data_IF_341515977126
#
_entry.id   IF_341515977126
#
_cell.length_a   1.000
_cell.length_b   1.000
_cell.length_c   1.000
_cell.angle_alpha   90.00
_cell.angle_beta   90.00
_cell.angle_gamma   90.00
#
_symmetry.space_group_name_H-M   'P 1'
#
loop_
_entity.id
_entity.type
_entity.pdbx_description
1 polymer ?
#
# COMPACT_ATOMS: atom_id res chain seq x y z
N UNK A 1 -0.58 6.01 -20.82
CA UNK A 1 0.33 4.89 -20.33
C UNK A 1 -0.36 3.35 -20.95
N UNK A 2 0.26 2.26 -20.99
CA UNK A 2 -0.66 1.09 -21.62
C UNK A 2 -1.19 1.18 -19.96
N UNK A 3 -2.14 0.89 -20.28
CA UNK A 3 -2.70 -0.07 -19.31
C UNK A 3 -2.33 -1.88 -18.61
N UNK A 4 -1.33 -1.51 -17.72
CA UNK A 4 -0.54 -2.96 -17.72
C UNK A 4 -1.36 -3.95 -17.40
N UNK A 5 -2.29 -3.52 -16.11
CA UNK A 5 -3.45 -4.70 -16.01
C UNK A 5 -4.39 -5.21 -16.92
N UNK A 6 -4.74 -4.34 -17.68
CA UNK A 6 -5.62 -5.52 -18.86
C UNK A 6 -4.69 -5.80 -19.87
N UNK A 7 -3.35 -5.99 -20.07
CA UNK A 7 -2.20 -6.34 -20.74
C UNK A 7 -2.12 -7.51 -20.16
N UNK A 8 -2.04 -7.79 -18.47
CA UNK A 8 -1.31 -9.11 -17.57
C UNK A 8 -3.09 -9.93 -17.90
N UNK A 9 -3.95 -9.28 -17.44
CA UNK A 9 -5.41 -9.96 -17.81
C UNK A 9 -5.21 -10.29 -19.22
N UNK A 10 -5.27 -9.85 -19.91
CA UNK A 10 -5.22 -10.53 -21.77
C UNK A 10 -4.53 -11.69 -21.00
N UNK A 11 -2.92 -11.44 -21.20
CA UNK A 11 -2.44 -12.69 -20.82
C UNK A 11 -2.49 -14.00 -20.13
N UNK A 12 -2.53 -13.25 -19.36
CA UNK A 12 -3.27 -14.61 -18.21
C UNK A 12 -4.69 -15.48 -18.85
N UNK A 13 -5.51 -14.71 -19.68
CA UNK A 13 -6.68 -15.06 -20.05
C UNK A 13 -5.83 -16.26 -21.49
N UNK A 14 -5.10 -15.49 -22.13
CA UNK A 14 -4.17 -16.46 -23.38
C UNK A 14 -3.86 -17.20 -23.21
N UNK A 15 -2.75 -17.67 -21.76
CA UNK A 15 -2.69 -18.47 -21.33
C UNK A 15 -3.42 -19.71 -20.99
N UNK A 16 -4.52 -19.59 -20.44
CA UNK A 16 -5.36 -20.05 -19.87
C UNK A 16 -6.13 -21.00 -21.34
N UNK A 17 -6.56 -20.17 -22.17
CA UNK A 17 -7.00 -20.61 -23.52
C UNK A 17 -5.80 -21.80 -24.17
N UNK A 18 -4.63 -21.20 -23.92
CA UNK A 18 -3.91 -21.92 -24.50
C UNK A 18 -3.48 -23.71 -23.71
N UNK A 19 -4.53 -23.86 -22.68
CA UNK A 19 -3.74 -24.90 -21.86
C UNK A 19 -2.75 -24.98 -20.91
N UNK A 20 -1.90 -24.10 -20.92
CA UNK A 20 -0.80 -23.59 -20.30
C UNK A 20 -1.33 -23.39 -18.64
N UNK A 21 -2.63 -22.88 -18.54
CA UNK A 21 -2.66 -22.21 -17.23
C UNK A 21 -3.50 -23.33 -16.81
N UNK A 22 -3.20 -23.08 -15.21
CA UNK A 22 -4.14 -24.41 -13.98
C UNK A 22 -4.92 -23.35 -12.94
N UNK A 23 -5.54 -22.02 -13.75
CA UNK A 23 -5.78 -21.20 -12.66
C UNK A 23 -7.93 -21.93 -12.79
N UNK A 24 -8.26 -21.84 -11.58
CA UNK A 24 -9.42 -22.79 -11.45
C UNK A 24 -10.79 -21.41 -11.77
N UNK A 25 -10.50 -20.40 -11.74
CA UNK A 25 -11.13 -19.32 -12.42
C UNK A 25 -11.08 -18.33 -13.21
N UNK A 26 -10.99 -18.67 -14.33
CA UNK A 26 -10.66 -18.17 -15.62
C UNK A 26 -11.55 -16.71 -15.78
N UNK A 27 -12.82 -17.33 -15.58
CA UNK A 27 -13.99 -16.51 -16.02
C UNK A 27 -14.25 -15.51 -15.11
N UNK A 28 -13.44 -15.38 -13.99
CA UNK A 28 -13.59 -14.23 -12.98
C UNK A 28 -12.33 -13.17 -14.08
N UNK A 29 -11.59 -13.69 -14.43
CA UNK A 29 -10.74 -12.76 -15.36
C UNK A 29 -11.02 -12.14 -15.90
N UNK A 30 -11.71 -13.27 -17.15
CA UNK A 30 -12.62 -12.79 -18.46
C UNK A 30 -13.55 -11.69 -18.30
N UNK A 31 -14.54 -12.07 -16.93
CA UNK A 31 -15.26 -10.57 -16.70
C UNK A 31 -14.60 -9.51 -15.87
N UNK A 32 -13.26 -9.64 -15.71
CA UNK A 32 -12.47 -8.24 -14.93
C UNK A 32 -12.22 -7.33 -15.57
N UNK A 33 -12.86 -6.02 -15.32
CA UNK A 33 -12.48 -4.74 -16.17
C UNK A 33 -11.75 -3.93 -14.78
N UNK A 34 -10.79 -2.75 -14.88
CA UNK A 34 -10.30 -1.76 -13.83
C UNK A 34 -11.58 -1.25 -13.87
N UNK A 35 -11.87 -0.70 -12.40
CA UNK A 35 -12.69 0.10 -12.18
C UNK A 35 -12.37 1.09 -11.10
N UNK A 36 -11.08 1.17 -11.70
CA UNK A 36 -10.17 2.34 -11.26
C UNK A 36 -9.68 2.95 -12.50
N UNK A 37 -9.82 4.11 -12.29
CA UNK A 37 -8.73 5.40 -13.53
C UNK A 37 -7.35 4.82 -13.38
N UNK A 38 -6.84 3.97 -14.31
CA UNK A 38 -5.61 3.74 -13.92
C UNK A 38 -4.40 5.07 -14.23
N UNK A 39 -5.15 5.78 -14.62
CA UNK A 39 -4.22 7.02 -15.11
C UNK A 39 -4.30 7.85 -13.71
N UNK A 40 -2.63 7.69 -12.84
CA UNK A 40 -2.59 8.82 -11.84
C UNK A 40 -3.10 8.32 -10.70
N UNK A 41 -3.76 7.09 -10.13
CA UNK A 41 -4.12 6.58 -8.92
C UNK A 41 -3.17 5.62 -8.36
N UNK A 42 -2.01 5.19 -9.19
CA UNK A 42 -1.33 4.28 -8.43
C UNK A 42 -0.83 5.09 -7.09
N UNK A 43 -0.84 4.05 -6.20
CA UNK A 43 -0.58 4.34 -4.74
C UNK A 43 -0.90 5.36 -4.37
N UNK A 44 -2.22 6.05 -4.75
CA UNK A 44 -3.40 6.73 -4.29
C UNK A 44 -3.96 6.28 -3.50
N UNK A 45 -5.05 6.79 -2.14
CA UNK A 45 -5.65 6.32 -1.51
C UNK A 45 -7.19 6.15 -2.07
N UNK A 46 -7.96 4.49 -2.12
CA UNK A 46 -9.22 4.05 -2.48
C UNK A 46 -10.03 4.57 -1.86
N UNK A 47 -11.23 4.89 -2.33
CA UNK A 47 -12.70 4.88 -1.73
C UNK A 47 -12.98 3.95 -0.41
N UNK A 48 -12.36 2.72 -0.70
CA UNK A 48 -12.85 1.68 0.20
C UNK A 48 -12.05 1.91 1.16
N UNK A 49 -10.24 2.47 0.85
CA UNK A 49 -9.53 2.67 2.04
C UNK A 49 -10.09 3.96 2.64
N UNK A 50 -10.75 4.89 2.19
CA UNK A 50 -11.13 6.44 3.18
C UNK A 50 -12.08 5.63 3.90
N UNK A 51 -13.19 4.60 3.53
CA UNK A 51 -13.97 3.95 4.88
C UNK A 51 -13.77 3.40 5.54
N UNK A 52 -12.50 2.34 5.59
CA UNK A 52 -11.90 1.64 6.38
C UNK A 52 -11.08 2.78 7.77
N UNK A 53 -10.26 3.65 6.94
CA UNK A 53 -9.70 4.66 7.86
C UNK A 53 -11.29 5.63 8.68
N UNK A 54 -12.11 5.54 8.33
CA UNK A 54 -12.74 6.27 8.81
C UNK A 54 -13.58 5.32 10.15
N UNK A 55 -13.77 4.14 9.62
CA UNK A 55 -14.15 3.11 10.24
C UNK A 55 -13.06 3.26 11.53
N UNK A 56 -11.97 2.80 11.24
CA UNK A 56 -11.10 2.93 12.17
C UNK A 56 -11.05 4.02 13.51
N UNK A 57 -11.10 5.00 12.83
CA UNK A 57 -11.03 6.66 14.22
C UNK A 57 -12.69 6.30 14.37
N UNK A 58 -13.61 5.93 14.18
CA UNK A 58 -14.43 5.85 15.17
C UNK A 58 -14.56 4.24 15.89
N UNK A 59 -13.73 3.50 15.53
CA UNK A 59 -13.82 2.04 16.70
C UNK A 59 -12.50 2.28 17.29
N UNK A 60 -11.69 3.43 17.51
CA UNK A 60 -11.07 3.67 18.43
C UNK A 60 -11.32 4.73 18.77
N UNK A 61 -12.33 5.42 18.79
CA UNK A 61 -13.26 6.43 19.48
C UNK A 61 -14.12 5.84 20.77
N UNK A 62 -14.55 4.35 19.99
CA UNK A 62 -15.84 3.66 20.70
C UNK A 62 -14.94 2.85 21.99
N UNK A 63 -13.92 2.72 21.70
CA UNK A 63 -12.70 1.56 22.43
C UNK A 63 -12.31 2.95 23.57
N UNK A 64 -11.62 3.92 23.41
CA UNK A 64 -10.85 4.63 24.81
C UNK A 64 -12.18 5.92 24.17
N UNK A 65 -13.22 6.15 24.89
CA UNK A 65 -14.24 7.31 24.73
C UNK A 65 -13.98 8.64 26.08
N UNK A 66 -12.92 7.62 26.93
CA UNK A 66 -12.51 8.37 28.06
C UNK A 66 -11.66 9.73 27.31
N UNK A 67 -10.83 9.28 26.32
CA UNK A 67 -9.34 9.84 25.64
C UNK A 67 -10.02 10.71 24.90
N UNK A 68 -10.80 9.79 23.86
CA UNK A 68 -11.58 10.64 22.84
C UNK A 68 -12.84 10.97 22.18
N UNK A 69 -13.64 10.85 23.46
CA UNK A 69 -14.74 11.97 23.78
C UNK A 69 -14.84 13.22 23.60
N UNK A 70 -13.44 14.09 23.08
CA UNK A 70 -13.64 15.59 23.37
C UNK A 70 -13.30 16.16 22.11
N UNK A 71 -13.43 17.20 21.87
CA UNK A 71 -13.13 18.17 20.59
C UNK A 71 -11.59 17.69 20.26
N UNK A 72 -11.30 18.09 19.22
CA UNK A 72 -9.76 18.68 18.74
C UNK A 72 -8.93 19.66 19.78
N UNK A 73 -8.01 19.60 19.97
CA UNK A 73 -6.88 20.64 21.00
C UNK A 73 -5.45 20.23 20.55
N UNK A 74 -4.81 21.16 20.07
CA UNK A 74 -3.41 21.39 19.64
C UNK A 74 -2.83 20.94 21.13
N UNK A 75 -2.83 21.15 22.01
CA UNK A 75 -2.28 20.78 23.49
C UNK A 75 -2.42 19.44 23.86
N UNK A 76 -3.37 18.35 23.08
CA UNK A 76 -3.68 17.16 23.74
C UNK A 76 -3.61 16.03 22.48
N UNK A 77 -4.08 16.53 20.60
CA UNK A 77 -3.93 15.25 20.04
C UNK A 77 -2.05 16.25 19.15
N UNK A 78 -1.62 15.60 18.48
CA UNK A 78 -0.63 15.92 17.50
C UNK A 78 -0.69 14.89 16.34
N UNK A 79 -1.33 14.87 14.73
CA UNK A 79 -1.07 14.63 14.02
C UNK A 79 -0.37 14.90 13.06
N UNK A 80 -0.01 14.04 12.47
CA UNK A 80 1.68 13.49 11.59
C UNK A 80 1.42 12.94 10.36
N UNK A 81 1.78 12.71 9.45
CA UNK A 81 1.71 12.10 7.86
C UNK A 81 3.11 12.77 6.81
N UNK A 82 3.03 11.49 6.07
CA UNK A 82 4.24 11.54 5.27
C UNK A 82 4.10 12.26 4.11
N UNK A 83 4.64 12.91 3.57
CA UNK A 83 4.19 13.64 2.14
C UNK A 83 3.88 12.89 0.86
N UNK A 84 3.11 12.40 0.92
CA UNK A 84 2.18 11.74 -0.23
C UNK A 84 0.52 11.74 -0.10
N UNK A 85 -0.20 11.86 -0.97
CA UNK A 85 -1.61 11.55 -1.30
C UNK A 85 -2.72 10.77 -0.39
N UNK A 86 -1.81 9.21 -0.37
CA UNK A 86 -2.76 8.41 0.68
C UNK A 86 -2.44 8.74 1.62
N UNK A 87 -1.35 9.51 2.29
CA UNK A 87 -1.37 9.14 4.21
C UNK A 87 -1.78 10.78 4.20
N UNK A 88 -2.04 11.57 3.34
CA UNK A 88 -2.80 12.95 4.10
C UNK A 88 -4.15 12.78 4.15
N UNK A 89 -5.01 11.83 3.19
CA UNK A 89 -6.44 11.70 3.05
C UNK A 89 -6.59 10.58 4.26
N UNK A 90 -5.77 9.91 4.21
CA UNK A 90 -5.77 8.50 5.30
C UNK A 90 -5.94 9.57 6.75
N UNK A 91 -5.14 10.77 7.33
CA UNK A 91 -4.94 11.19 8.44
C UNK A 91 -6.74 11.92 8.19
N UNK A 92 -6.66 12.87 6.95
CA UNK A 92 -7.72 13.22 6.85
C UNK A 92 -9.09 12.10 7.25
N UNK A 93 -9.75 10.93 6.93
CA UNK A 93 -10.58 10.59 7.18
C UNK A 93 -10.35 9.28 8.32
N UNK A 94 -9.13 9.09 8.87
CA UNK A 94 -9.14 8.53 10.30
C UNK A 94 -9.44 9.79 11.50
N UNK A 95 -8.82 11.24 11.10
CA UNK A 95 -9.67 12.21 11.98
C UNK A 95 -11.13 12.05 11.96
N UNK A 96 -11.83 12.56 10.75
CA UNK A 96 -13.70 12.70 10.54
C UNK A 96 -13.78 11.29 11.54
N UNK A 97 -13.52 10.45 11.40
CA UNK A 97 -13.96 8.93 11.99
C UNK A 97 -13.93 9.25 13.68
N UNK A 98 -12.68 9.74 14.28
CA UNK A 98 -12.41 10.21 15.94
C UNK A 98 -13.42 11.49 16.49
N UNK A 99 -13.12 12.62 15.10
CA UNK A 99 -14.07 13.62 15.95
C UNK A 99 -15.27 14.13 15.58
N UNK A 100 -15.78 13.43 14.63
CA UNK A 100 -16.99 13.60 13.37
C UNK A 100 -16.50 14.32 12.48
N UNK A 101 -17.21 14.82 11.71
CA UNK A 101 -17.13 15.46 10.27
C UNK A 101 -16.96 17.27 10.62
N UNK A 102 -18.18 17.61 11.25
CA UNK A 102 -17.41 18.71 12.21
C UNK A 102 -16.79 19.54 12.50
N UNK A 103 -16.69 18.61 13.83
CA UNK A 103 -14.88 19.06 14.56
C UNK A 103 -13.75 18.37 13.86
N UNK A 104 -13.77 17.45 12.96
CA UNK A 104 -12.53 17.47 12.02
C UNK A 104 -12.15 18.16 11.15
N UNK A 105 -12.98 19.12 10.61
CA UNK A 105 -12.50 20.66 10.20
C UNK A 105 -11.32 21.58 10.58
N UNK A 106 -11.41 21.27 11.96
CA UNK A 106 -10.53 22.25 12.62
C UNK A 106 -9.34 21.17 13.32
N UNK A 107 -9.26 19.97 12.83
CA UNK A 107 -7.83 19.73 12.99
C UNK A 107 -6.84 19.98 12.27
N UNK A 108 -5.78 20.37 13.14
CA UNK A 108 -4.51 20.84 12.24
C UNK A 108 -3.72 20.00 12.09
N UNK A 109 -3.29 19.88 10.64
CA UNK A 109 -2.25 19.12 9.69
C UNK A 109 -1.03 20.02 9.55
N UNK A 110 -0.29 19.44 10.52
CA UNK A 110 1.16 20.18 10.30
C UNK A 110 2.05 19.96 8.58
N UNK A 111 2.49 20.74 8.09
CA UNK A 111 3.14 20.36 6.98
C UNK A 111 3.92 19.42 6.79
N UNK A 112 3.78 18.48 6.04
CA UNK A 112 4.47 17.06 6.09
C UNK A 112 5.97 17.44 5.70
N UNK A 113 6.65 16.48 5.96
CA UNK A 113 8.19 16.96 5.73
C UNK A 113 8.83 16.13 4.68
N UNK A 114 9.68 16.45 3.91
CA UNK A 114 10.62 15.36 3.05
C UNK A 114 11.38 14.30 3.82
N UNK A 115 12.35 14.78 4.51
CA UNK A 115 13.02 14.27 5.59
C UNK A 115 12.31 14.45 6.82
N UNK A 116 11.38 13.56 7.03
CA UNK A 116 10.59 13.52 8.90
C UNK A 116 11.30 12.64 9.44
N UNK A 117 11.68 13.46 10.63
CA UNK A 117 13.09 12.55 12.07
C UNK A 117 12.05 11.47 12.34
N UNK A 118 10.45 11.58 11.87
CA UNK A 118 9.67 10.53 12.96
C UNK A 118 9.39 9.57 12.22
N UNK A 119 8.76 9.58 11.27
CA UNK A 119 7.90 9.09 10.17
C UNK A 119 9.18 8.35 8.86
N UNK A 120 9.41 9.29 8.78
CA UNK A 120 10.92 9.17 7.63
C UNK A 120 12.27 9.43 8.23
N UNK A 121 12.55 8.50 9.40
CA UNK A 121 13.98 8.96 10.19
C UNK A 121 15.25 8.46 8.97
N UNK A 122 15.19 7.51 8.67
CA UNK A 122 16.07 6.67 7.17
C UNK A 122 16.26 7.76 6.20
N UNK A 123 15.86 8.95 6.09
CA UNK A 123 15.56 9.93 4.42
C UNK A 123 16.79 10.93 5.77
N UNK A 124 16.82 11.06 6.55
CA UNK A 124 17.22 12.19 7.39
C UNK A 124 18.59 11.70 7.87
N UNK A 125 19.08 10.37 8.05
CA UNK A 125 19.99 9.88 8.70
C UNK A 125 21.05 9.67 7.53
N UNK A 126 22.38 10.34 7.64
CA UNK A 126 23.56 9.72 6.88
C UNK A 126 23.82 9.03 6.98
N UNK A 127 24.52 8.01 8.44
CA UNK A 127 25.05 6.96 8.17
C UNK A 127 23.67 5.73 7.90
N UNK A 128 22.71 5.67 8.20
CA UNK A 128 21.87 5.41 7.68
C UNK A 128 21.93 4.77 5.99
N UNK A 129 21.31 6.11 5.36
CA UNK A 129 21.69 5.85 4.06
C UNK A 129 22.79 5.80 3.43
N UNK A 130 24.16 5.57 4.26
CA UNK A 130 25.85 5.14 3.72
C UNK A 130 25.94 3.26 4.15
N UNK A 131 25.31 3.05 5.36
CA UNK A 131 25.66 1.82 6.20
C UNK A 131 24.29 0.76 5.27
N UNK A 132 23.73 1.30 5.02
CA UNK A 132 21.99 0.57 4.79
C UNK A 132 21.84 0.63 3.16
N UNK A 133 21.27 1.80 3.18
CA UNK A 133 20.66 2.32 1.92
C UNK A 133 21.39 1.82 0.44
N UNK A 134 22.63 2.16 0.71
CA UNK A 134 23.50 2.27 -0.10
C UNK A 134 24.79 0.93 0.08
N UNK A 135 24.47 0.40 0.82
CA UNK A 135 25.26 -0.89 1.14
C UNK A 135 24.55 -2.38 0.51
N UNK A 136 24.92 -2.56 -0.25
CA UNK A 136 24.32 -4.22 -1.13
C UNK A 136 24.76 -5.34 -0.10
N UNK A 137 25.94 -4.85 0.54
CA UNK A 137 26.03 -6.23 2.28
C UNK A 137 24.69 -6.24 2.76
N UNK A 138 24.28 -5.36 3.39
CA UNK A 138 22.70 -5.29 4.12
C UNK A 138 21.56 -5.81 4.13
N UNK A 139 21.45 -6.05 2.35
CA UNK A 139 20.85 -6.62 1.69
C UNK A 139 20.68 -8.33 1.25
N UNK A 140 21.84 -8.76 1.47
CA UNK A 140 22.39 -10.19 2.09
C UNK A 140 21.70 -11.15 2.40
N UNK A 141 20.34 -10.96 3.43
CA UNK A 141 19.30 -11.72 3.71
C UNK A 141 18.25 -12.07 2.59
N UNK A 142 17.84 -10.52 2.30
CA UNK A 142 16.93 -10.81 1.09
C UNK A 142 17.62 -11.68 0.03
N UNK A 143 19.22 -11.24 -0.50
CA UNK A 143 19.30 -12.34 -1.65
C UNK A 143 18.92 -13.59 -1.10
N UNK A 144 19.48 -14.07 0.04
CA UNK A 144 19.73 -15.54 0.23
C UNK A 144 18.23 -16.24 0.34
N UNK A 145 17.24 -15.25 1.05
CA UNK A 145 15.75 -15.53 0.60
C UNK A 145 15.72 -15.76 -0.36
N UNK A 146 15.56 -14.76 -1.45
CA UNK A 146 15.44 -14.57 -2.69
C UNK A 146 16.19 -15.91 -3.54
N UNK A 147 16.77 -16.51 -2.97
CA UNK A 147 17.70 -17.41 -3.61
C UNK A 147 17.44 -18.94 -2.97
N UNK A 148 16.84 -18.92 -1.72
CA UNK A 148 16.22 -19.94 -1.08
C UNK A 148 15.62 -21.04 -1.98
N UNK A 149 15.41 -21.84 -1.79
CA UNK A 149 13.73 -23.19 -2.02
C UNK A 149 12.33 -23.08 -1.80
N UNK A 150 12.29 -22.31 -0.83
CA UNK A 150 10.64 -21.90 -0.46
C UNK A 150 10.48 -20.91 -1.26
N UNK A 151 11.42 -19.65 -1.42
CA UNK A 151 10.94 -18.19 -2.49
C UNK A 151 10.61 -19.13 -3.92
N UNK A 152 11.81 -19.44 -4.67
CA UNK A 152 11.79 -19.99 -6.02
C UNK A 152 10.79 -20.83 -6.30
N UNK A 153 10.20 -21.99 -5.59
CA UNK A 153 9.32 -22.99 -5.47
C UNK A 153 7.99 -22.05 -5.37
N UNK A 154 8.04 -20.92 -4.66
CA UNK A 154 6.48 -19.94 -4.51
C UNK A 154 6.75 -19.20 -5.77
N UNK A 155 7.73 -18.52 -6.55
CA UNK A 155 7.91 -17.92 -7.90
C UNK A 155 7.45 -18.77 -8.81
N UNK A 156 8.15 -19.77 -9.37
CA UNK A 156 7.68 -21.01 -9.87
C UNK A 156 6.42 -21.38 -10.02
N UNK A 157 5.72 -21.95 -8.78
CA UNK A 157 3.82 -22.60 -8.64
C UNK A 157 3.46 -21.05 -8.72
N UNK A 158 3.70 -19.77 -9.21
CA UNK A 158 2.87 -18.75 -9.24
C UNK A 158 2.79 -18.54 -10.78
N UNK A 159 4.37 -18.68 -10.97
CA UNK A 159 4.38 -18.08 -12.60
C UNK A 159 3.95 -19.53 -13.50
N UNK A 160 3.64 -20.90 -13.13
CA UNK A 160 2.77 -21.83 -13.38
C UNK A 160 1.54 -22.12 -13.96
N UNK A 161 1.46 -21.56 -12.79
CA UNK A 161 -0.42 -21.21 -12.26
C UNK A 161 -0.73 -20.24 -13.40
N UNK A 162 0.04 -19.39 -13.39
CA UNK A 162 -0.44 -17.70 -14.85
C UNK A 162 0.12 -18.80 -15.96
N UNK A 163 0.64 -19.62 -16.07
CA UNK A 163 0.77 -20.44 -17.20
C UNK A 163 2.03 -19.87 -17.98
N UNK A 164 2.80 -19.04 -17.72
CA UNK A 164 4.21 -18.83 -17.99
C UNK A 164 5.42 -19.66 -18.01
N UNK A 165 6.00 -19.82 -19.55
CA UNK A 165 7.07 -21.01 -19.57
C UNK A 165 8.31 -20.44 -18.75
N UNK A 166 8.43 -18.94 -18.47
CA UNK A 166 9.18 -18.41 -17.61
C UNK A 166 9.32 -18.09 -16.15
N UNK A 167 9.76 -18.38 -15.27
CA UNK A 167 9.51 -17.50 -13.87
C UNK A 167 9.16 -16.12 -13.96
N UNK A 168 8.04 -15.52 -13.43
CA UNK A 168 7.94 -13.73 -12.89
C UNK A 168 8.99 -13.55 -12.30
N UNK A 169 9.82 -12.14 -12.62
CA UNK A 169 10.90 -11.68 -11.76
C UNK A 169 9.85 -10.31 -10.98
N UNK A 170 10.77 -10.78 -9.60
CA UNK A 170 10.91 -9.55 -8.77
C UNK A 170 10.98 -8.04 -9.71
N UNK A 171 10.22 -7.50 -9.89
CA UNK A 171 10.33 -5.86 -10.43
C UNK A 171 11.08 -4.87 -9.51
N UNK A 172 12.08 -4.71 -10.00
CA UNK A 172 13.11 -3.77 -8.98
C UNK A 172 12.38 -2.35 -9.82
#
# INVERSE_FOLDING_TARGET
MQNHLVTLQKDIVDQYALGKSNLCDVLSFKSWTPRVRVDNLEKSLTKEGQRELLALGQRLKNRFPTLLNQKFKNETFFFKYTKTQRTQESALQFAEGVFGREDATEVWFPPSQKRDPILRFYKACDKWRQTVDHNPAAYEEQEKFEQSREYKDMVAAVSRRLGYERNLTAGK
#
